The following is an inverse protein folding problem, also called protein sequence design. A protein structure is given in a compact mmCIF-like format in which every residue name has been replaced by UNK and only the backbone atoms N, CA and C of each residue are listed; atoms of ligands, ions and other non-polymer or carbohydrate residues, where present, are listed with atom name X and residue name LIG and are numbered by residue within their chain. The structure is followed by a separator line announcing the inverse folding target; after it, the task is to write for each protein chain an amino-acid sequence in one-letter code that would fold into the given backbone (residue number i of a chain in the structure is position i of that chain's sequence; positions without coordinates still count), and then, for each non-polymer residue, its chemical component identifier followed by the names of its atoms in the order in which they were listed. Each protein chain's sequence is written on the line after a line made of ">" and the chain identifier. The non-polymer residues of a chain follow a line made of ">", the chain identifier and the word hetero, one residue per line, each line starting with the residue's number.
data_IF_204837455591
#
_entry.id   IF_204837455591
#
_cell.length_a   1.000
_cell.length_b   1.000
_cell.length_c   1.000
_cell.angle_alpha   90.00
_cell.angle_beta   90.00
_cell.angle_gamma   90.00
#
_symmetry.space_group_name_H-M   'P 1'
#
loop_
_entity.id
_entity.type
_entity.pdbx_description
1 polymer ?
#
# COMPACT_ATOMS: atom_id res chain seq x y z
N UNK A 1 -7.64 6.43 -14.81
CA UNK A 1 -7.19 7.36 -13.76
C UNK A 1 -5.64 7.38 -14.04
N UNK A 2 -5.27 8.69 -14.64
CA UNK A 2 -3.97 9.30 -15.39
C UNK A 2 -2.66 9.05 -14.97
N UNK A 3 -2.58 8.99 -13.50
CA UNK A 3 -1.05 8.99 -12.78
C UNK A 3 -0.96 7.69 -12.40
N UNK A 4 -2.21 6.92 -11.54
CA UNK A 4 -2.00 5.75 -11.46
C UNK A 4 -2.92 4.82 -12.26
N UNK A 5 -1.94 4.33 -12.88
CA UNK A 5 -2.99 3.15 -14.18
C UNK A 5 -3.35 2.39 -13.35
N UNK A 6 -4.12 1.10 -13.68
CA UNK A 6 -4.11 -0.56 -13.26
C UNK A 6 -2.95 -1.21 -13.64
N UNK A 7 -2.47 -0.87 -14.28
CA UNK A 7 -1.20 -1.25 -14.76
C UNK A 7 -0.20 -1.56 -13.42
N UNK A 8 -0.14 -0.13 -12.90
CA UNK A 8 0.83 0.07 -11.83
C UNK A 8 0.20 -0.41 -10.56
N UNK A 9 -0.89 -0.81 -10.39
CA UNK A 9 -1.72 -1.39 -9.07
C UNK A 9 -1.61 -2.46 -9.59
N UNK A 10 -1.71 -3.25 -10.51
CA UNK A 10 -0.90 -4.78 -10.94
C UNK A 10 0.03 -5.04 -10.07
N UNK A 11 1.29 -4.14 -10.93
CA UNK A 11 2.43 -4.03 -10.19
C UNK A 11 2.64 -4.22 -9.18
N UNK A 12 2.26 -3.20 -8.57
CA UNK A 12 2.40 -2.79 -6.76
C UNK A 12 1.59 -4.32 -6.14
N UNK A 13 0.38 -4.79 -6.62
CA UNK A 13 0.27 -5.99 -5.74
C UNK A 13 0.95 -6.96 -5.89
N UNK A 14 1.23 -7.36 -6.80
CA UNK A 14 2.42 -8.46 -7.49
C UNK A 14 3.73 -8.53 -6.62
N UNK A 15 4.46 -6.89 -6.64
CA UNK A 15 5.64 -6.99 -6.24
C UNK A 15 5.33 -7.58 -4.08
N UNK A 16 4.20 -6.85 -4.11
CA UNK A 16 4.02 -6.41 -2.35
C UNK A 16 3.78 -7.67 -1.86
N UNK A 17 3.00 -8.92 -2.41
CA UNK A 17 2.44 -9.87 -2.01
C UNK A 17 4.05 -10.85 -1.78
N UNK A 18 4.66 -10.68 -3.14
CA UNK A 18 6.09 -11.30 -3.30
C UNK A 18 6.98 -10.62 -2.14
N UNK A 19 7.04 -9.42 -1.55
CA UNK A 19 7.79 -8.92 -0.30
C UNK A 19 7.22 -9.75 0.86
N UNK A 20 6.03 -9.13 0.92
CA UNK A 20 5.19 -9.98 2.20
C UNK A 20 5.58 -11.58 2.58
N UNK A 21 5.47 -12.32 1.50
CA UNK A 21 5.63 -13.82 1.35
C UNK A 21 7.32 -14.09 2.13
N UNK A 22 8.32 -13.35 1.12
CA UNK A 22 9.27 -13.37 1.65
C UNK A 22 10.03 -13.31 3.15
N UNK A 23 9.52 -12.07 3.71
CA UNK A 23 9.41 -11.64 5.09
C UNK A 23 9.03 -12.04 6.56
N UNK A 24 7.77 -12.20 6.12
CA UNK A 24 6.81 -12.73 7.32
C UNK A 24 6.55 -14.51 6.79
N UNK A 25 6.98 -15.23 5.88
CA UNK A 25 6.12 -16.39 4.94
C UNK A 25 4.99 -16.77 5.43
N UNK A 26 3.79 -15.47 5.30
CA UNK A 26 2.76 -15.45 5.47
C UNK A 26 2.51 -14.88 4.30
N UNK A 27 0.83 -14.70 3.51
CA UNK A 27 0.51 -14.96 2.34
C UNK A 27 -0.51 -13.28 2.62
N UNK A 28 0.17 -12.11 2.14
CA UNK A 28 -0.84 -11.24 1.85
C UNK A 28 -1.87 -11.41 1.21
N UNK A 29 -2.00 -11.29 0.28
CA UNK A 29 -3.33 -11.84 -1.06
C UNK A 29 -3.84 -10.40 -1.26
N UNK A 30 -3.26 -9.68 -1.45
CA UNK A 30 -3.41 -8.36 -1.93
C UNK A 30 -3.74 -8.13 -3.63
N UNK A 31 -4.93 -7.58 -3.90
CA UNK A 31 -5.50 -7.24 -5.39
C UNK A 31 -5.17 -5.49 -5.56
N UNK A 32 -5.28 -5.39 -7.29
CA UNK A 32 -5.10 -4.12 -7.52
C UNK A 32 -6.04 -3.04 -7.04
N UNK A 33 -7.68 -3.31 -6.75
CA UNK A 33 -8.64 -2.80 -6.24
C UNK A 33 -8.70 -2.63 -4.92
N UNK A 34 -7.55 -3.63 -3.95
CA UNK A 34 -7.57 -3.28 -2.79
C UNK A 34 -6.41 -1.97 -2.43
N UNK A 35 -5.49 -2.05 -3.71
CA UNK A 35 -4.37 -0.93 -4.32
C UNK A 35 -4.97 0.08 -4.34
N UNK A 36 -5.74 0.23 -4.80
CA UNK A 36 -6.36 1.38 -4.95
C UNK A 36 -7.47 1.78 -4.00
N UNK A 37 -8.02 1.02 -3.32
CA UNK A 37 -8.55 1.54 -1.90
C UNK A 37 -7.49 2.01 -0.86
N UNK A 38 -6.25 1.69 -1.01
CA UNK A 38 -5.16 1.91 0.01
C UNK A 38 -4.80 3.20 -0.42
N UNK A 39 -4.37 3.40 -1.77
CA UNK A 39 -3.79 4.79 -2.16
C UNK A 39 -4.96 5.70 -1.28
N UNK A 40 -6.16 5.74 -2.37
CA UNK A 40 -7.14 6.54 -1.71
C UNK A 40 -7.40 7.15 -0.46
N UNK A 41 -7.57 6.06 0.67
CA UNK A 41 -7.74 5.85 1.75
C UNK A 41 -6.29 7.21 2.14
N UNK A 42 -5.09 6.80 1.24
CA UNK A 42 -3.83 7.32 1.61
C UNK A 42 -3.52 8.96 1.55
N UNK A 43 -4.47 9.37 0.47
CA UNK A 43 -5.01 10.67 0.04
C UNK A 43 -5.79 11.39 1.01
N UNK A 44 -6.69 10.84 1.30
CA UNK A 44 -7.72 10.93 2.12
C UNK A 44 -6.77 11.63 3.68
N UNK A 45 -6.05 10.60 4.29
CA UNK A 45 -4.99 10.91 5.65
C UNK A 45 -4.03 11.90 5.08
N UNK A 46 -3.67 12.25 3.71
CA UNK A 46 -2.98 13.56 3.94
C UNK A 46 -3.49 14.29 3.24
N UNK A 47 -4.42 14.78 2.78
CA UNK A 47 -5.57 16.16 3.26
C UNK A 47 -6.04 16.19 4.47
N UNK A 48 -6.40 15.14 5.76
CA UNK A 48 -7.00 16.02 6.48
C UNK A 48 -5.93 15.69 7.64
N UNK A 49 -5.32 14.96 7.71
CA UNK A 49 -4.06 15.14 8.57
C UNK A 49 -4.45 15.07 10.36
N UNK A 50 -5.32 13.89 10.48
CA UNK A 50 -5.50 14.13 11.95
C UNK A 50 -4.11 13.33 12.89
N UNK A 51 -4.21 13.70 14.31
CA UNK A 51 -2.92 13.73 14.84
C UNK A 51 -2.09 12.34 14.57
N UNK A 52 -3.38 11.20 14.91
CA UNK A 52 -2.71 9.93 14.76
C UNK A 52 -3.42 9.24 13.95
N UNK A 53 -3.52 8.23 12.62
CA UNK A 53 -4.01 7.14 11.97
C UNK A 53 -5.33 6.66 12.58
N UNK A 54 -5.10 6.15 13.69
CA UNK A 54 -5.98 5.46 14.51
C UNK A 54 -7.29 6.15 14.37
N UNK A 55 -7.21 7.48 14.43
CA UNK A 55 -8.45 8.42 14.41
C UNK A 55 -9.40 7.97 13.58
N UNK A 56 -8.66 7.95 12.12
CA UNK A 56 -9.37 8.17 11.31
C UNK A 56 -10.67 6.56 11.42
N UNK A 57 -10.37 5.37 12.01
CA UNK A 57 -11.41 4.73 12.63
C UNK A 57 -11.71 4.28 13.65
N UNK A 58 -11.19 5.47 14.51
CA UNK A 58 -12.06 5.53 15.96
C UNK A 58 -13.82 6.11 16.41
N UNK A 59 -14.38 5.80 16.77
CA UNK A 59 -15.92 6.16 17.05
C UNK A 59 -16.46 7.33 17.05
N UNK A 60 -15.43 8.31 17.76
CA UNK A 60 -15.51 9.76 17.80
C UNK A 60 -14.96 10.66 16.97
N UNK A 61 -14.13 10.38 15.97
CA UNK A 61 -13.13 11.33 14.77
C UNK A 61 -13.26 9.99 14.01
N UNK A 62 -14.13 8.83 13.41
CA UNK A 62 -14.21 8.17 12.23
C UNK A 62 -14.46 9.16 11.11
N UNK A 63 -13.75 8.32 10.16
CA UNK A 63 -14.10 8.37 8.64
C UNK A 63 -14.82 7.53 7.78
N UNK A 64 -16.20 7.98 7.28
CA UNK A 64 -17.18 6.68 7.33
C UNK A 64 -16.06 6.35 5.64
N UNK A 65 -16.08 6.75 5.13
CA UNK A 65 -15.38 6.78 3.31
C UNK A 65 -13.52 6.29 3.88
N UNK A 66 -13.22 6.12 4.90
CA UNK A 66 -11.96 5.86 5.14
C UNK A 66 -12.10 4.29 5.81
N UNK A 67 -12.78 4.34 6.67
CA UNK A 67 -13.11 3.25 7.98
C UNK A 67 -13.71 2.07 7.47
N UNK A 68 -15.34 2.31 6.37
CA UNK A 68 -15.86 1.29 5.71
C UNK A 68 -14.77 0.69 4.18
N UNK A 69 -14.36 1.33 3.81
CA UNK A 69 -13.60 0.97 2.72
C UNK A 69 -12.48 -0.15 3.24
N UNK A 70 -11.51 0.37 4.36
CA UNK A 70 -11.00 -0.71 4.95
C UNK A 70 -10.37 -0.92 6.23
N UNK A 71 -10.27 -2.51 6.66
CA UNK A 71 -9.87 -1.96 8.26
C UNK A 71 -8.57 -1.47 8.78
N UNK A 72 -8.75 -0.90 9.81
CA UNK A 72 -7.42 -0.43 9.99
C UNK A 72 -5.97 -1.48 10.38
N UNK A 73 -6.25 -2.71 10.79
CA UNK A 73 -5.65 -3.70 10.36
C UNK A 73 -4.95 -3.73 9.31
N UNK A 74 -5.94 -4.19 8.37
CA UNK A 74 -5.81 -4.19 6.67
C UNK A 74 -4.55 -3.28 6.20
N UNK A 75 -5.19 -2.01 6.92
CA UNK A 75 -4.29 -0.42 5.70
C UNK A 75 -2.89 -0.21 6.42
N UNK A 76 -2.94 -1.08 7.97
CA UNK A 76 -1.28 -1.46 8.16
C UNK A 76 -0.29 -2.30 7.84
N UNK A 77 -1.21 -3.36 7.43
CA UNK A 77 -0.16 -4.59 6.73
C UNK A 77 -0.19 -4.01 5.74
N UNK A 78 -0.99 -3.57 4.94
CA UNK A 78 -0.33 -3.18 3.12
C UNK A 78 0.32 -1.80 3.40
N UNK A 79 0.50 -0.68 4.37
CA UNK A 79 1.48 -0.01 4.59
C UNK A 79 2.97 -0.78 4.60
N UNK A 80 2.93 -1.57 5.25
CA UNK A 80 4.36 -1.80 5.85
C UNK A 80 4.69 -2.69 4.61
N UNK A 81 3.71 -3.46 3.62
CA UNK A 81 3.92 -4.37 2.69
C UNK A 81 4.16 -3.56 1.34
N UNK A 82 3.65 -2.39 0.81
CA UNK A 82 4.07 -1.83 -0.81
C UNK A 82 5.49 -1.88 -1.01
N UNK A 83 5.42 -2.37 -1.89
CA UNK A 83 6.46 -2.52 -3.14
C UNK A 83 6.39 -2.11 -4.33
N UNK A 84 7.27 -2.01 -5.26
CA UNK A 84 6.93 -1.93 -6.40
C UNK A 84 7.97 -2.22 -7.41
N UNK A 85 8.99 -3.29 -6.47
CA UNK A 85 9.94 -4.03 -7.41
C UNK A 85 10.00 -5.40 -6.63
N UNK A 86 10.07 -6.27 -7.61
CA UNK A 86 10.37 -7.92 -6.92
C UNK A 86 12.10 -8.45 -6.60
N UNK A 87 12.71 -7.49 -6.76
CA UNK A 87 14.32 -8.01 -6.68
C UNK A 87 14.55 -7.55 -5.47
N UNK A 88 15.58 -8.03 -4.77
CA UNK A 88 16.50 -7.62 -3.21
C UNK A 88 17.36 -6.86 -3.62
N UNK A 89 18.16 -7.31 -5.11
CA UNK A 89 19.39 -6.70 -4.84
C UNK A 89 18.41 -6.07 -6.32
N UNK A 90 19.55 -5.09 -7.04
CA UNK A 90 19.61 -4.39 -8.43
C UNK A 90 20.14 -5.26 -9.34
N UNK A 91 19.98 -5.08 -10.77
CA UNK A 91 20.26 -5.91 -11.58
C UNK A 91 21.47 -5.61 -11.47
N UNK A 92 22.87 -7.27 -12.02
CA UNK A 92 24.10 -6.94 -12.43
C UNK A 92 24.55 -5.77 -13.41
N UNK A 93 25.36 -4.75 -12.41
CA UNK A 93 25.72 -3.46 -13.48
C UNK A 93 24.44 -2.85 -13.46
N UNK A 94 23.36 -2.29 -12.75
CA UNK A 94 22.51 -1.60 -12.35
C UNK A 94 23.35 -0.19 -11.82
N UNK A 95 23.42 1.10 -12.72
CA UNK A 95 24.06 2.18 -11.51
C UNK A 95 22.80 3.05 -10.87
N UNK A 96 22.03 2.85 -11.78
CA UNK A 96 20.81 3.46 -10.63
C UNK A 96 20.83 3.41 -9.51
N UNK A 97 20.87 4.66 -8.33
CA UNK A 97 21.08 4.34 -7.51
C UNK A 97 19.14 4.41 -6.24
N UNK A 98 18.18 4.72 -7.45
CA UNK A 98 16.79 4.63 -7.61
C UNK A 98 16.01 3.64 -8.13
N UNK A 99 16.78 2.50 -8.58
CA UNK A 99 15.68 1.65 -8.68
C UNK A 99 14.93 0.93 -8.13
N UNK A 100 14.91 1.01 -6.93
CA UNK A 100 13.79 0.64 -5.51
C UNK A 100 12.38 1.30 -5.94
N UNK A 101 12.38 2.68 -6.67
CA UNK A 101 11.45 3.74 -6.50
C UNK A 101 11.13 4.23 -7.72
#
# INVERSE_FOLDING_TARGET
>A
MKYLPDSALERLAECSNLYYIRITDAELATTPQEMRAFFGITMYVAVLKFPTIRMYWQQRTRIALVADAMNLNRFSNLRTAVHITDASSPAPNNADKFWKV
#
